data_IF_951002275262
#
_entry.id   IF_951002275262
#
_cell.length_a   1.000
_cell.length_b   1.000
_cell.length_c   1.000
_cell.angle_alpha   90.00
_cell.angle_beta   90.00
_cell.angle_gamma   90.00
#
_symmetry.space_group_name_H-M   'P 1'
#
loop_
_entity.id
_entity.type
_entity.pdbx_description
1 polymer ?
#
# COMPACT_ATOMS: atom_id res chain seq x y z
N UNK A 1 -12.50 65.73 28.90
CA UNK A 1 -12.07 66.01 30.14
C UNK A 1 -12.11 65.32 31.37
N UNK A 2 -10.83 65.17 32.46
CA UNK A 2 -10.37 64.85 33.26
C UNK A 2 -10.68 63.07 33.91
N UNK A 3 -9.97 62.42 34.67
CA UNK A 3 -9.05 62.54 35.27
C UNK A 3 -8.49 61.19 35.44
N UNK A 4 -7.45 60.32 35.50
CA UNK A 4 -6.65 59.39 36.30
C UNK A 4 -6.90 59.78 37.86
N UNK A 5 -6.53 58.51 38.63
CA UNK A 5 -5.53 58.58 39.77
C UNK A 5 -5.44 57.08 40.04
N UNK A 6 -4.23 56.46 40.49
CA UNK A 6 -3.53 55.42 40.61
C UNK A 6 -3.57 55.79 42.45
N UNK A 7 -3.49 54.84 43.01
CA UNK A 7 -2.20 54.93 44.26
C UNK A 7 -1.62 53.38 44.89
N UNK A 8 -0.72 53.46 44.51
CA UNK A 8 0.53 52.24 45.17
C UNK A 8 1.39 52.15 46.48
N UNK A 9 1.08 50.58 46.74
CA UNK A 9 2.28 50.59 47.65
C UNK A 9 2.93 49.30 47.82
N UNK A 10 3.81 48.20 47.27
CA UNK A 10 5.17 48.24 47.91
C UNK A 10 4.94 47.53 49.52
N UNK A 11 5.46 46.52 49.86
CA UNK A 11 6.43 45.55 49.27
C UNK A 11 6.75 44.82 49.92
N UNK A 12 7.69 43.25 49.97
CA UNK A 12 8.84 42.99 49.59
C UNK A 12 8.63 41.26 50.32
N UNK A 13 9.06 40.30 50.01
CA UNK A 13 10.58 39.74 49.21
C UNK A 13 11.24 38.55 50.37
N UNK A 14 11.36 37.58 50.39
CA UNK A 14 12.45 36.83 50.77
C UNK A 14 12.33 35.15 50.78
N UNK A 15 12.96 35.12 49.45
CA UNK A 15 14.23 33.90 49.41
C UNK A 15 14.52 32.96 49.92
N UNK A 16 14.32 31.95 49.52
CA UNK A 16 15.75 31.02 49.09
C UNK A 16 16.44 30.40 48.01
N UNK A 17 17.65 30.95 47.19
CA UNK A 17 18.54 29.91 46.36
C UNK A 17 19.60 30.48 47.41
N UNK A 18 20.77 29.38 47.04
CA UNK A 18 22.14 29.39 47.21
C UNK A 18 22.35 27.83 46.27
N UNK A 19 23.14 27.86 45.47
CA UNK A 19 24.73 27.84 45.17
C UNK A 19 25.59 27.57 45.55
N UNK A 20 26.79 26.61 45.45
CA UNK A 20 27.83 27.06 44.77
C UNK A 20 28.62 26.48 44.21
N UNK A 21 29.66 26.76 43.68
CA UNK A 21 30.76 26.70 42.72
C UNK A 21 31.81 26.13 42.84
N UNK A 22 32.56 25.44 41.50
CA UNK A 22 33.93 25.25 41.62
C UNK A 22 35.27 24.27 42.30
N UNK A 23 35.63 23.63 41.31
CA UNK A 23 37.11 23.34 41.60
C UNK A 23 37.63 22.59 42.78
N UNK A 24 37.90 21.51 41.77
CA UNK A 24 39.71 20.81 41.51
C UNK A 24 40.26 19.43 40.85
N UNK A 25 41.25 19.90 40.28
CA UNK A 25 41.29 18.94 39.37
C UNK A 25 42.41 17.29 40.22
N UNK A 26 41.89 16.07 39.64
CA UNK A 26 43.50 15.61 38.90
C UNK A 26 43.47 14.01 39.45
N UNK A 27 44.43 13.45 39.13
CA UNK A 27 44.17 12.05 39.35
C UNK A 27 43.86 10.64 39.00
N UNK A 28 43.09 9.90 38.20
CA UNK A 28 43.78 8.20 37.87
C UNK A 28 43.22 8.27 36.72
N UNK A 29 44.41 8.00 35.91
CA UNK A 29 44.93 7.26 34.10
C UNK A 29 44.28 5.92 34.62
N UNK A 30 43.63 4.87 33.93
CA UNK A 30 43.70 3.87 33.71
C UNK A 30 42.80 3.52 32.36
N UNK A 31 43.43 2.97 31.56
CA UNK A 31 43.24 2.65 30.45
C UNK A 31 42.15 1.53 30.02
N UNK A 32 40.82 2.15 29.44
CA UNK A 32 40.65 0.69 28.55
C UNK A 32 39.40 0.99 27.66
N UNK A 33 39.75 0.64 26.31
CA UNK A 33 39.17 0.50 25.47
C UNK A 33 37.62 0.00 24.67
N UNK A 34 36.83 0.28 23.61
CA UNK A 34 35.73 -0.18 22.59
C UNK A 34 34.59 0.09 23.44
N UNK A 35 33.65 0.34 22.72
CA UNK A 35 32.63 0.13 21.76
C UNK A 35 31.95 1.06 22.02
N UNK A 36 31.83 1.86 21.16
CA UNK A 36 30.74 3.27 20.31
C UNK A 36 29.83 2.19 19.51
N UNK A 37 28.48 1.38 20.08
CA UNK A 37 27.23 1.24 19.45
C UNK A 37 26.61 2.24 19.29
N UNK A 38 26.82 2.88 18.20
CA UNK A 38 26.13 3.85 17.38
C UNK A 38 24.79 2.51 16.82
N UNK A 39 23.78 2.11 17.38
CA UNK A 39 22.64 1.55 16.96
C UNK A 39 22.19 2.33 15.90
N UNK A 40 22.15 2.27 14.74
CA UNK A 40 21.74 3.02 13.56
C UNK A 40 19.88 2.00 13.49
N UNK A 41 18.89 2.26 14.21
CA UNK A 41 18.10 1.46 13.90
C UNK A 41 17.00 1.83 12.69
N UNK A 42 17.49 1.11 11.71
CA UNK A 42 16.98 0.90 10.37
C UNK A 42 15.12 1.42 10.40
N UNK A 43 14.73 1.52 9.84
CA UNK A 43 13.21 1.25 10.09
C UNK A 43 12.69 0.14 9.98
N UNK A 44 12.49 -0.54 11.35
CA UNK A 44 12.16 -1.97 11.06
C UNK A 44 11.36 -2.69 9.83
N UNK A 45 11.91 -3.54 9.66
CA UNK A 45 11.17 -4.70 8.69
C UNK A 45 10.06 -5.15 9.56
N UNK A 46 8.85 -4.94 8.47
CA UNK A 46 7.23 -4.95 8.73
C UNK A 46 7.80 -6.76 9.28
N UNK A 47 7.52 -7.19 10.34
CA UNK A 47 7.67 -8.32 10.44
C UNK A 47 6.94 -9.08 9.45
N UNK A 48 8.05 -10.25 9.16
CA UNK A 48 7.63 -10.80 7.86
C UNK A 48 7.06 -12.29 8.58
N UNK A 49 5.95 -11.74 8.93
CA UNK A 49 4.49 -13.03 8.77
C UNK A 49 4.80 -14.06 8.15
N UNK A 50 5.01 -15.47 8.56
CA UNK A 50 5.30 -16.44 7.28
C UNK A 50 4.03 -16.07 6.64
N UNK A 51 4.43 -16.50 5.36
CA UNK A 51 2.95 -17.03 4.09
C UNK A 51 2.03 -17.93 4.29
N UNK A 52 0.55 -17.50 4.51
CA UNK A 52 -0.54 -18.68 5.33
C UNK A 52 -0.18 -19.94 4.55
N UNK A 53 1.14 -20.56 5.89
CA UNK A 53 1.16 -22.08 5.51
C UNK A 53 -0.11 -22.63 6.34
N UNK A 54 -1.46 -23.17 5.44
CA UNK A 54 -3.02 -23.65 5.74
C UNK A 54 -2.51 -25.10 5.26
N UNK A 55 -2.69 -25.75 6.01
CA UNK A 55 -3.19 -27.60 5.70
C UNK A 55 -4.67 -27.43 5.37
N UNK A 56 -4.95 -26.19 5.10
CA UNK A 56 -6.17 -26.28 4.02
C UNK A 56 -5.78 -26.34 2.81
N UNK A 57 -6.21 -27.22 1.95
CA UNK A 57 -5.83 -27.36 -0.04
C UNK A 57 -6.62 -26.66 -0.76
N UNK A 58 -6.76 -25.35 -0.35
CA UNK A 58 -7.32 -24.65 -1.24
C UNK A 58 -6.92 -24.15 -2.42
N UNK A 59 -5.76 -23.72 -2.41
CA UNK A 59 -5.53 -23.23 -3.90
C UNK A 59 -5.09 -24.09 -4.54
N UNK A 60 -5.23 -25.70 -4.27
CA UNK A 60 -4.32 -26.70 -5.06
C UNK A 60 -4.51 -26.68 -6.50
N UNK A 61 -5.68 -26.36 -6.75
CA UNK A 61 -6.37 -26.73 -8.15
C UNK A 61 -5.89 -25.31 -8.96
N UNK A 62 -5.75 -24.04 -8.32
CA UNK A 62 -5.25 -23.35 -9.34
C UNK A 62 -4.41 -22.27 -8.47
N UNK A 63 -3.81 -21.05 -9.10
CA UNK A 63 -2.73 -20.29 -8.62
C UNK A 63 -3.46 -18.64 -9.30
N UNK A 64 -2.98 -18.13 -7.95
CA UNK A 64 -3.31 -16.16 -8.78
C UNK A 64 -2.29 -16.28 -9.99
N UNK A 65 -2.54 -15.29 -10.66
CA UNK A 65 -2.31 -15.13 -11.71
C UNK A 65 -2.35 -16.10 -13.30
N UNK A 66 -2.91 -17.08 -12.81
CA UNK A 66 -3.75 -18.22 -13.66
C UNK A 66 -4.42 -17.69 -15.23
N UNK A 67 -4.31 -17.88 -16.48
CA UNK A 67 -5.12 -17.56 -17.30
C UNK A 67 -6.69 -18.22 -16.86
N UNK A 68 -7.95 -18.07 -17.38
CA UNK A 68 -8.84 -17.75 -17.39
C UNK A 68 -9.07 -19.47 -18.09
N UNK A 69 -8.27 -19.85 -19.36
CA UNK A 69 -8.12 -20.84 -20.27
C UNK A 69 -7.55 -22.12 -19.47
N UNK A 70 -6.47 -21.35 -18.83
CA UNK A 70 -5.78 -22.67 -17.52
C UNK A 70 -6.53 -23.05 -16.43
N UNK A 71 -7.12 -22.15 -16.00
CA UNK A 71 -8.32 -22.63 -14.65
C UNK A 71 -9.22 -23.61 -15.33
N UNK A 72 -9.75 -23.09 -16.68
CA UNK A 72 -11.05 -24.15 -16.84
C UNK A 72 -10.30 -25.27 -17.56
N UNK A 73 -9.05 -25.98 -17.30
CA UNK A 73 -8.56 -27.39 -18.26
C UNK A 73 -8.76 -28.30 -16.43
N UNK A 74 -9.00 -27.66 -15.49
CA UNK A 74 -8.78 -28.33 -14.47
C UNK A 74 -10.47 -28.37 -13.69
N UNK A 75 -11.26 -27.26 -14.11
CA UNK A 75 -12.22 -26.86 -13.89
C UNK A 75 -13.81 -27.00 -14.75
N UNK A 76 -13.72 -27.94 -15.67
CA UNK A 76 -14.01 -27.78 -16.75
C UNK A 76 -15.85 -28.17 -16.61
N UNK A 77 -16.27 -28.73 -15.87
CA UNK A 77 -18.05 -29.06 -15.15
C UNK A 77 -18.11 -27.89 -13.73
N UNK A 78 -19.56 -28.15 -13.43
CA UNK A 78 -20.18 -27.66 -12.08
C UNK A 78 -19.65 -26.35 -11.66
N UNK A 79 -19.26 -25.13 -12.13
CA UNK A 79 -18.92 -24.48 -12.26
C UNK A 79 -20.64 -23.04 -12.74
N UNK A 80 -20.86 -21.96 -11.94
CA UNK A 80 -21.68 -21.18 -12.87
C UNK A 80 -20.35 -19.45 -12.60
N UNK A 81 -20.38 -19.13 -14.04
CA UNK A 81 -20.39 -18.18 -14.37
C UNK A 81 -21.29 -16.51 -14.31
N UNK A 82 -20.73 -15.78 -13.34
CA UNK A 82 -21.40 -14.67 -12.82
C UNK A 82 -20.89 -13.05 -13.53
N UNK A 83 -21.01 -12.32 -14.28
CA UNK A 83 -20.49 -10.92 -14.30
C UNK A 83 -20.02 -10.38 -12.54
N UNK A 84 -18.59 -10.09 -12.54
CA UNK A 84 -18.28 -9.08 -11.45
C UNK A 84 -17.47 -7.70 -12.08
N UNK A 85 -18.06 -7.18 -11.87
CA UNK A 85 -17.67 -5.47 -12.44
C UNK A 85 -17.17 -5.78 -13.82
N UNK A 86 -16.33 -5.74 -14.49
CA UNK A 86 -15.87 -5.84 -15.93
C UNK A 86 -15.04 -7.30 -16.49
N UNK A 87 -14.98 -7.79 -14.80
CA UNK A 87 -14.41 -9.15 -14.92
C UNK A 87 -15.30 -10.05 -14.80
N UNK A 88 -15.09 -12.04 -13.82
CA UNK A 88 -16.24 -12.87 -14.02
C UNK A 88 -15.92 -13.47 -12.61
N UNK A 89 -16.80 -13.86 -12.10
CA UNK A 89 -16.86 -14.83 -11.12
C UNK A 89 -17.43 -16.20 -11.18
N UNK A 90 -16.69 -17.05 -10.85
CA UNK A 90 -16.95 -18.34 -11.39
C UNK A 90 -17.72 -19.52 -9.96
N UNK A 91 -18.31 -19.72 -9.97
CA UNK A 91 -18.86 -20.50 -8.45
C UNK A 91 -18.68 -21.70 -8.37
N UNK A 92 -18.19 -22.54 -7.77
CA UNK A 92 -18.20 -23.71 -7.40
C UNK A 92 -18.98 -23.86 -6.02
N UNK A 93 -19.85 -24.91 -5.89
CA UNK A 93 -20.79 -25.63 -5.22
C UNK A 93 -20.31 -26.49 -4.10
N UNK A 94 -20.78 -26.17 -2.57
CA UNK A 94 -20.17 -27.17 -1.59
C UNK A 94 -20.14 -28.66 -2.02
N UNK A 95 -21.17 -29.29 -2.60
CA UNK A 95 -20.93 -30.80 -2.71
C UNK A 95 -20.46 -31.03 -4.16
N UNK A 96 -19.66 -30.10 -4.89
CA UNK A 96 -18.77 -30.40 -6.02
C UNK A 96 -17.30 -29.84 -5.73
N UNK A 97 -17.40 -29.06 -4.53
CA UNK A 97 -15.66 -28.77 -4.23
C UNK A 97 -15.06 -29.93 -2.70
N UNK A 98 -13.80 -29.99 -3.23
CA UNK A 98 -12.67 -30.58 -2.86
C UNK A 98 -12.71 -30.19 -1.15
N UNK A 99 -12.60 -29.13 -1.13
CA UNK A 99 -12.65 -28.15 0.47
C UNK A 99 -14.01 -28.31 0.79
N UNK A 100 -15.12 -28.68 0.69
CA UNK A 100 -16.15 -28.89 1.09
C UNK A 100 -17.00 -27.15 1.49
N UNK A 101 -16.39 -26.34 0.30
CA UNK A 101 -16.77 -25.03 0.86
C UNK A 101 -17.66 -24.29 -0.59
N UNK A 102 -18.33 -23.45 -1.04
CA UNK A 102 -18.91 -22.61 -2.13
C UNK A 102 -17.36 -21.88 -2.42
N UNK A 103 -17.32 -22.13 -3.17
CA UNK A 103 -16.01 -21.82 -3.95
C UNK A 103 -16.15 -20.49 -4.94
N UNK A 104 -15.65 -19.83 -4.75
CA UNK A 104 -15.38 -18.07 -5.70
C UNK A 104 -14.22 -17.89 -6.44
N UNK A 105 -13.90 -17.97 -8.07
CA UNK A 105 -13.01 -17.44 -8.02
C UNK A 105 -13.04 -16.73 -8.98
N UNK A 106 -11.88 -15.44 -9.01
CA UNK A 106 -12.49 -13.81 -9.62
C UNK A 106 -11.31 -13.77 -10.82
N UNK A 107 -11.74 -13.67 -11.81
CA UNK A 107 -11.20 -12.86 -12.66
C UNK A 107 -11.45 -11.86 -13.45
N UNK A 108 -10.41 -11.25 -13.41
CA UNK A 108 -10.26 -9.93 -13.77
C UNK A 108 -10.84 -9.72 -15.37
N UNK A 109 -10.56 -8.32 -16.07
CA UNK A 109 -10.84 -8.16 -17.66
C UNK A 109 -10.15 -8.76 -18.52
N UNK A 110 -8.65 -9.36 -18.36
CA UNK A 110 -8.01 -9.83 -18.85
C UNK A 110 -8.04 -11.34 -19.20
N UNK A 111 -8.68 -11.92 -18.28
CA UNK A 111 -9.13 -13.05 -17.49
C UNK A 111 -8.15 -13.86 -16.75
N UNK A 112 -7.51 -12.73 -15.59
CA UNK A 112 -6.36 -13.29 -14.95
C UNK A 112 -6.64 -13.69 -13.43
N UNK A 113 -6.86 -14.65 -12.82
CA UNK A 113 -7.09 -15.17 -11.86
C UNK A 113 -6.59 -14.35 -10.89
N UNK A 114 -7.43 -13.27 -10.11
CA UNK A 114 -7.12 -12.39 -9.55
C UNK A 114 -7.21 -12.45 -7.75
N UNK A 115 -8.22 -13.38 -7.51
CA UNK A 115 -8.44 -13.73 -5.87
C UNK A 115 -9.49 -15.12 -6.48
N UNK A 116 -9.55 -15.61 -5.02
CA UNK A 116 -10.29 -16.18 -4.71
C UNK A 116 -11.08 -16.47 -3.31
N UNK A 117 -12.12 -16.95 -3.45
CA UNK A 117 -12.95 -16.83 -2.04
C UNK A 117 -13.72 -18.04 -1.42
N UNK A 118 -13.32 -18.60 -0.37
CA UNK A 118 -13.92 -20.44 0.55
C UNK A 118 -14.60 -19.69 1.32
N UNK A 119 -16.37 -20.29 1.31
CA UNK A 119 -17.28 -19.77 2.29
C UNK A 119 -17.93 -21.02 2.58
N UNK A 120 -17.51 -21.24 4.23
CA UNK A 120 -18.33 -21.99 4.99
C UNK A 120 -19.63 -21.56 5.85
N UNK A 121 -20.51 -22.10 5.42
CA UNK A 121 -21.67 -21.40 5.45
C UNK A 121 -22.35 -21.96 7.21
N UNK A 122 -21.64 -23.44 6.94
CA UNK A 122 -21.93 -24.27 8.22
C UNK A 122 -20.87 -23.82 9.45
N UNK A 123 -19.90 -23.61 8.96
CA UNK A 123 -18.36 -23.16 9.53
C UNK A 123 -17.66 -24.21 9.68
N UNK A 124 -16.24 -24.60 9.37
CA UNK A 124 -15.41 -25.86 9.32
C UNK A 124 -14.67 -25.55 10.74
N UNK A 125 -14.15 -26.35 11.02
CA UNK A 125 -13.96 -27.05 13.05
C UNK A 125 -12.81 -27.09 12.69
N UNK A 126 -11.78 -26.19 12.68
CA UNK A 126 -10.39 -26.06 12.64
C UNK A 126 -9.32 -26.80 13.46
N UNK A 127 -10.12 -27.29 14.09
CA UNK A 127 -9.71 -28.55 15.46
C UNK A 127 -8.60 -29.93 14.72
N UNK A 128 -8.86 -30.55 13.21
CA UNK A 128 -8.29 -31.22 12.63
C UNK A 128 -7.24 -30.68 11.93
N UNK A 129 -7.08 -28.74 12.18
CA UNK A 129 -6.31 -27.98 10.94
C UNK A 129 -5.07 -27.44 11.69
N UNK A 130 -4.20 -28.18 12.58
CA UNK A 130 -3.21 -27.73 13.28
C UNK A 130 -2.02 -26.68 12.84
N UNK A 131 -1.72 -26.90 11.25
CA UNK A 131 -1.19 -25.82 10.80
C UNK A 131 -1.49 -24.46 10.76
N UNK A 132 -3.09 -24.78 9.95
CA UNK A 132 -3.47 -23.43 10.02
C UNK A 132 -4.15 -22.61 11.26
N UNK A 133 -4.38 -23.36 12.57
CA UNK A 133 -4.52 -23.02 13.64
C UNK A 133 -2.98 -22.23 14.44
N UNK A 134 -1.76 -22.85 14.25
CA UNK A 134 -0.79 -22.66 14.71
C UNK A 134 -0.75 -21.03 14.00
N UNK A 135 -0.84 -21.35 12.61
CA UNK A 135 -0.31 -20.18 11.88
C UNK A 135 -1.48 -18.57 12.37
N UNK A 136 -2.85 -18.97 12.32
CA UNK A 136 -3.65 -17.96 13.27
C UNK A 136 -3.41 -17.37 14.45
N UNK A 137 -2.80 -18.39 15.78
CA UNK A 137 -2.36 -18.26 16.94
C UNK A 137 -0.99 -17.01 16.90
N UNK A 138 -0.25 -16.63 15.74
CA UNK A 138 0.14 -15.94 15.44
C UNK A 138 0.61 -14.51 14.81
N UNK A 139 -0.77 -14.67 14.59
CA UNK A 139 -1.46 -13.56 14.29
C UNK A 139 -2.09 -12.60 14.91
N UNK A 140 -2.09 -11.41 15.40
CA UNK A 140 -2.79 -10.62 15.40
C UNK A 140 -4.38 -10.25 14.54
N UNK A 141 -5.55 -10.66 15.26
CA UNK A 141 -6.46 -10.00 14.58
C UNK A 141 -6.47 -8.48 13.76
N UNK A 142 -6.38 -8.58 12.70
CA UNK A 142 -6.97 -7.31 11.85
C UNK A 142 -8.19 -6.40 12.23
N UNK A 143 -8.82 -6.79 12.62
CA UNK A 143 -10.44 -6.23 13.09
C UNK A 143 -10.90 -7.98 13.52
N UNK A 144 -12.00 -7.30 14.61
CA UNK A 144 -13.20 -7.96 15.79
C UNK A 144 -14.29 -7.56 15.72
N UNK A 145 -15.24 -8.30 15.50
CA UNK A 145 -16.71 -7.57 15.46
C UNK A 145 -17.56 -8.69 15.48
N UNK A 146 -19.16 -8.44 15.96
CA UNK A 146 -20.11 -9.20 15.71
C UNK A 146 -20.48 -9.69 14.58
N UNK A 147 -20.43 -11.34 14.59
CA UNK A 147 -21.57 -11.33 13.58
C UNK A 147 -22.37 -12.51 13.96
N UNK A 148 -23.63 -12.76 13.27
CA UNK A 148 -24.85 -13.82 13.60
C UNK A 148 -24.81 -14.46 12.11
N UNK A 149 -24.49 -15.91 12.32
CA UNK A 149 -24.60 -16.59 11.24
C UNK A 149 -25.68 -17.33 11.23
N UNK A 150 -26.89 -17.48 11.07
CA UNK A 150 -27.78 -18.42 11.11
C UNK A 150 -27.76 -19.92 10.89
N UNK A 151 -26.85 -20.21 10.22
CA UNK A 151 -26.70 -21.94 9.70
C UNK A 151 -25.63 -22.88 10.54
N UNK A 152 -24.43 -22.05 11.88
CA UNK A 152 -23.97 -22.43 12.68
C UNK A 152 -24.75 -23.08 13.72
N UNK A 153 -23.88 -24.24 14.12
CA UNK A 153 -24.85 -25.47 15.08
C UNK A 153 -24.82 -24.45 16.47
N UNK A 154 -24.01 -23.55 17.05
CA UNK A 154 -24.26 -23.10 17.83
C UNK A 154 -25.31 -22.31 17.63
N UNK A 155 -25.94 -22.37 18.65
CA UNK A 155 -27.36 -21.31 18.51
C UNK A 155 -27.07 -19.77 19.34
N UNK A 156 -26.21 -19.94 19.43
CA UNK A 156 -25.74 -18.00 19.71
C UNK A 156 -26.24 -17.41 18.53
N UNK A 157 -26.63 -16.41 18.80
CA UNK A 157 -27.51 -15.18 17.47
C UNK A 157 -26.37 -14.12 17.48
N UNK A 158 -24.83 -14.20 18.45
CA UNK A 158 -23.97 -13.11 18.41
C UNK A 158 -23.15 -13.59 18.94
N UNK A 159 -22.00 -14.44 17.55
CA UNK A 159 -20.62 -14.79 18.01
C UNK A 159 -19.63 -13.46 17.86
N UNK A 160 -18.16 -13.47 18.65
CA UNK A 160 -17.45 -12.80 18.14
C UNK A 160 -16.66 -13.11 16.95
N UNK A 161 -16.47 -12.34 16.23
CA UNK A 161 -15.99 -13.23 14.90
C UNK A 161 -14.55 -12.20 14.89
N UNK A 162 -13.63 -12.46 14.13
CA UNK A 162 -12.02 -12.14 13.76
C UNK A 162 -11.64 -12.05 12.75
N UNK A 163 -10.90 -11.30 12.17
CA UNK A 163 -10.03 -11.31 10.50
C UNK A 163 -8.53 -11.41 10.95
N UNK A 164 -8.20 -12.50 10.39
CA UNK A 164 -7.12 -12.62 10.47
C UNK A 164 -6.32 -12.45 9.06
N UNK A 165 -5.17 -11.88 8.60
CA UNK A 165 -4.27 -11.72 7.69
C UNK A 165 -2.94 -11.54 7.29
N UNK A 166 -2.21 -12.23 6.59
CA UNK A 166 -1.23 -12.97 6.04
C UNK A 166 -1.06 -12.58 4.83
N UNK A 167 0.13 -13.13 4.15
CA UNK A 167 0.54 -12.61 2.72
C UNK A 167 1.61 -12.87 2.51
N UNK A 168 2.75 -12.47 0.97
CA UNK A 168 3.65 -12.38 0.64
C UNK A 168 3.65 -10.93 0.23
N UNK A 169 4.62 -10.40 -0.64
CA UNK A 169 4.74 -9.33 -1.38
C UNK A 169 4.56 -8.81 -1.81
N UNK A 170 2.98 -10.10 -2.71
CA UNK A 170 2.22 -9.84 -3.97
C UNK A 170 0.61 -9.93 -3.34
N UNK A 171 0.86 -10.85 -2.43
CA UNK A 171 -0.28 -11.87 -2.42
C UNK A 171 -0.79 -10.96 -0.64
N UNK A 172 -2.32 -11.43 -0.77
CA UNK A 172 -2.82 -11.48 0.68
C UNK A 172 -3.59 -12.39 1.12
N UNK A 173 -3.67 -13.33 2.13
CA UNK A 173 -4.41 -14.21 2.81
C UNK A 173 -5.33 -13.73 3.73
N UNK A 174 -6.69 -14.07 3.58
CA UNK A 174 -7.69 -12.91 4.84
C UNK A 174 -8.71 -14.27 5.35
N UNK A 175 -8.51 -14.61 6.66
CA UNK A 175 -9.52 -15.51 7.16
C UNK A 175 -10.38 -15.34 8.07
N UNK A 176 -11.47 -15.35 8.26
CA UNK A 176 -12.79 -14.91 8.73
C UNK A 176 -12.64 -16.10 10.04
N UNK A 177 -12.53 -15.82 11.33
CA UNK A 177 -12.77 -16.89 12.18
C UNK A 177 -13.57 -16.60 13.90
N UNK A 178 -14.15 -17.65 13.91
CA UNK A 178 -15.07 -17.24 14.93
C UNK A 178 -15.18 -18.45 15.87
N UNK A 179 -15.91 -18.46 17.08
CA UNK A 179 -15.92 -19.61 18.27
C UNK A 179 -14.62 -19.25 19.29
N UNK A 180 -14.22 -20.20 20.27
CA UNK A 180 -12.82 -19.96 20.86
C UNK A 180 -11.92 -20.33 20.46
N UNK A 181 -10.70 -19.95 20.98
CA UNK A 181 -9.24 -20.07 21.16
C UNK A 181 -9.10 -21.50 21.03
N UNK A 182 -10.05 -22.32 21.49
CA UNK A 182 -9.62 -23.62 21.40
C UNK A 182 -10.33 -25.04 20.79
N UNK A 183 -11.84 -24.04 20.45
CA UNK A 183 -12.52 -24.40 19.01
C UNK A 183 -12.50 -23.02 17.93
N UNK A 184 -11.95 -23.20 17.19
CA UNK A 184 -11.90 -22.13 16.60
C UNK A 184 -12.35 -22.59 15.02
N UNK A 185 -13.51 -21.62 14.08
CA UNK A 185 -14.15 -22.50 13.40
C UNK A 185 -14.01 -21.05 12.47
N UNK A 186 -13.99 -21.67 11.09
CA UNK A 186 -13.33 -20.61 9.77
C UNK A 186 -14.70 -20.66 9.04
N UNK A 187 -15.01 -19.26 9.39
CA UNK A 187 -16.38 -18.95 7.97
C UNK A 187 -15.78 -18.35 6.62
N UNK A 188 -14.81 -17.99 6.22
CA UNK A 188 -14.31 -17.93 4.97
C UNK A 188 -12.98 -17.48 5.37
N UNK A 189 -12.43 -17.87 3.77
CA UNK A 189 -11.19 -18.04 3.64
C UNK A 189 -10.82 -17.25 2.10
N UNK A 190 -9.95 -16.12 1.95
CA UNK A 190 -10.18 -15.45 0.52
C UNK A 190 -8.54 -15.10 0.13
N UNK A 191 -7.77 -15.05 -0.79
CA UNK A 191 -6.33 -14.99 -1.71
C UNK A 191 -7.12 -14.11 -2.74
N UNK A 192 -5.94 -13.49 -2.45
CA UNK A 192 -5.91 -12.10 -3.19
C UNK A 192 -4.43 -11.51 -3.76
N UNK A 193 -4.28 -11.05 -5.70
CA UNK A 193 -3.31 -10.29 -5.54
C UNK A 193 -3.59 -8.80 -4.88
N UNK A 194 -2.22 -8.40 -4.47
CA UNK A 194 -2.38 -7.29 -3.62
C UNK A 194 -3.53 -6.03 -3.75
N UNK A 195 -3.46 -5.34 -4.72
CA UNK A 195 -4.50 -4.50 -5.81
C UNK A 195 -5.53 -4.63 -5.45
N UNK A 196 -5.88 -6.05 -5.33
CA UNK A 196 -7.39 -6.22 -5.57
C UNK A 196 -8.12 -6.43 -4.18
N UNK A 197 -7.12 -6.40 -3.09
CA UNK A 197 -7.90 -6.50 -1.79
C UNK A 197 -8.44 -5.97 -0.81
N UNK A 198 -8.77 -4.56 -1.54
CA UNK A 198 -10.32 -3.93 -0.66
C UNK A 198 -11.17 -4.24 -1.39
N UNK A 199 -11.57 -5.14 -2.67
CA UNK A 199 -12.67 -5.69 -3.27
C UNK A 199 -12.76 -6.88 -2.59
N UNK A 200 -11.98 -7.77 -2.20
CA UNK A 200 -12.54 -8.85 -0.92
C UNK A 200 -12.53 -8.57 0.23
N UNK A 201 -12.39 -7.34 0.82
CA UNK A 201 -12.74 -7.24 2.18
C UNK A 201 -13.95 -8.02 2.81
N UNK A 202 -13.71 -9.00 3.41
CA UNK A 202 -14.98 -9.64 3.95
C UNK A 202 -16.26 -8.52 5.17
N UNK A 203 -15.86 -8.01 5.06
CA UNK A 203 -16.94 -6.94 5.58
C UNK A 203 -18.23 -6.16 4.45
N UNK A 204 -17.69 -6.62 2.96
CA UNK A 204 -18.41 -5.77 1.87
C UNK A 204 -19.87 -7.04 2.30
N UNK A 205 -20.89 -5.95 2.06
CA UNK A 205 -22.00 -7.11 1.91
C UNK A 205 -22.48 -7.73 1.60
N UNK A 206 -21.62 -7.80 0.18
CA UNK A 206 -21.68 -8.98 -0.75
C UNK A 206 -21.23 -10.37 -0.47
N UNK A 207 -20.28 -10.40 0.28
CA UNK A 207 -19.51 -11.41 0.99
C UNK A 207 -20.49 -11.72 2.48
N UNK A 208 -20.53 -10.91 3.61
CA UNK A 208 -21.31 -10.99 4.27
C UNK A 208 -22.87 -11.94 4.27
N UNK A 209 -23.14 -11.35 3.17
CA UNK A 209 -24.72 -11.92 2.89
C UNK A 209 -24.21 -13.75 2.93
N UNK A 210 -23.05 -14.06 1.76
CA UNK A 210 -23.12 -15.79 1.44
C UNK A 210 -22.97 -15.79 2.66
N UNK A 211 -22.00 -15.60 3.44
CA UNK A 211 -22.23 -16.57 5.23
C UNK A 211 -22.99 -16.21 6.06
N UNK A 212 -23.84 -15.07 5.84
CA UNK A 212 -25.51 -15.16 6.52
C UNK A 212 -26.29 -15.65 6.20
N UNK A 213 -26.83 -16.29 4.60
CA UNK A 213 -28.01 -16.85 3.90
C UNK A 213 -28.31 -15.61 3.64
N UNK A 214 -29.21 -16.27 2.76
CA UNK A 214 -30.60 -14.88 1.86
C UNK A 214 -31.17 -14.54 2.56
N UNK A 215 -31.19 -14.74 4.04
CA UNK A 215 -32.58 -14.04 5.05
C UNK A 215 -32.33 -12.94 5.72
N UNK A 216 -30.82 -12.33 5.73
CA UNK A 216 -30.72 -11.17 6.36
C UNK A 216 -30.86 -10.30 5.23
N UNK A 217 -32.13 -9.75 5.44
CA UNK A 217 -32.75 -7.98 5.01
C UNK A 217 -32.51 -6.98 5.43
N UNK A 218 -31.77 -7.11 6.59
CA UNK A 218 -31.26 -5.97 7.69
C UNK A 218 -29.62 -5.74 7.08
N UNK A 219 -30.10 -3.79 7.43
CA UNK A 219 -28.56 -3.00 7.00
C UNK A 219 -27.67 -2.77 7.93
N UNK A 220 -26.65 -3.79 7.43
CA UNK A 220 -25.06 -3.85 8.12
C UNK A 220 -24.75 -2.79 6.67
N UNK A 221 -24.12 -1.50 7.48
CA UNK A 221 -23.15 -0.75 6.55
C UNK A 221 -21.77 -1.56 7.06
N UNK A 222 -21.58 -2.55 6.58
CA UNK A 222 -20.50 -3.19 6.08
C UNK A 222 -19.56 -1.54 5.42
N UNK A 223 -18.41 -1.16 6.12
CA UNK A 223 -17.33 -0.58 5.03
C UNK A 223 -17.41 -0.37 3.82
N UNK A 224 -18.58 0.09 2.95
CA UNK A 224 -18.34 0.32 1.60
C UNK A 224 -17.32 0.75 1.21
N UNK A 225 -16.66 0.81 0.54
CA UNK A 225 -15.64 1.66 0.09
C UNK A 225 -16.53 3.00 -0.76
N UNK A 226 -16.46 4.26 -0.82
CA UNK A 226 -17.25 5.18 -0.86
C UNK A 226 -16.99 5.15 -2.76
N UNK A 227 -15.88 4.39 -3.18
CA UNK A 227 -15.61 4.61 -4.16
C UNK A 227 -16.90 3.66 -4.88
N UNK A 228 -16.63 4.19 -6.18
CA UNK A 228 -17.57 3.05 -7.40
C UNK A 228 -16.96 1.91 -7.74
N UNK A 229 -17.24 0.71 -7.48
CA UNK A 229 -16.64 -0.50 -7.50
C UNK A 229 -15.76 -1.15 -9.21
N UNK A 230 -16.24 -0.33 -9.86
CA UNK A 230 -15.78 -0.58 -11.38
C UNK A 230 -14.47 0.87 -11.08
N UNK A 231 -14.43 1.16 -10.49
CA UNK A 231 -13.08 2.48 -10.45
C UNK A 231 -12.44 1.78 -9.26
N UNK A 232 -12.59 1.00 -8.77
CA UNK A 232 -11.48 0.49 -7.57
C UNK A 232 -11.19 -0.70 -8.13
N UNK A 233 -11.59 -1.51 -9.30
CA UNK A 233 -11.32 -2.61 -9.91
C UNK A 233 -10.51 -2.56 -10.87
N UNK A 234 -11.07 -1.32 -11.67
CA UNK A 234 -9.90 -1.10 -12.97
C UNK A 234 -8.59 -0.53 -12.25
N UNK A 235 -8.44 0.12 -11.39
CA UNK A 235 -7.42 0.75 -10.77
C UNK A 235 -6.30 -0.11 -9.84
N UNK A 236 -6.57 -1.53 -9.47
CA UNK A 236 -6.24 -2.58 -9.17
C UNK A 236 -5.87 -3.14 -10.47
N UNK A 237 -6.22 -3.63 -11.22
CA UNK A 237 -5.86 -4.11 -12.66
C UNK A 237 -5.03 -3.35 -13.11
N UNK A 238 -4.98 -2.16 -13.23
CA UNK A 238 -3.88 -1.37 -13.50
C UNK A 238 -2.59 -1.06 -12.66
N UNK A 239 -2.74 -0.93 -11.24
CA UNK A 239 -1.63 -1.00 -10.66
C UNK A 239 -0.61 -2.91 -10.40
N UNK A 240 -1.47 -3.74 -10.49
CA UNK A 240 -1.39 -5.08 -10.59
C UNK A 240 -0.47 -5.69 -12.55
N UNK A 241 -0.91 -4.67 -13.73
CA UNK A 241 0.04 -4.66 -14.62
C UNK A 241 1.30 -4.01 -14.12
N UNK A 242 0.91 -2.73 -13.85
CA UNK A 242 2.01 -1.59 -14.02
C UNK A 242 2.99 -1.95 -12.94
N UNK A 243 3.09 -3.00 -11.87
CA UNK A 243 3.91 -3.77 -10.82
C UNK A 243 4.46 -4.57 -11.18
N UNK A 244 4.07 -5.92 -12.12
CA UNK A 244 4.35 -6.96 -12.51
C UNK A 244 3.86 -8.04 -11.27
N UNK A 245 2.86 -7.48 -11.16
CA UNK A 245 2.39 -8.76 -9.72
C UNK A 245 2.48 -10.29 -10.75
N UNK A 246 1.92 -10.30 -12.10
CA UNK A 246 1.63 -11.42 -12.37
C UNK A 246 2.68 -11.50 -13.92
N UNK A 247 4.22 -11.15 -13.34
CA UNK A 247 5.67 -11.59 -13.87
C UNK A 247 5.87 -10.45 -15.10
N UNK A 248 5.64 -9.97 -15.63
CA UNK A 248 6.05 -8.76 -16.65
C UNK A 248 4.92 -7.51 -16.58
N UNK A 249 5.67 -6.31 -16.68
CA UNK A 249 5.19 -5.15 -16.64
C UNK A 249 4.11 -4.98 -17.70
N UNK A 250 2.97 -4.92 -17.91
CA UNK A 250 2.45 -4.67 -19.00
C UNK A 250 1.83 -2.62 -18.75
N UNK A 251 2.61 -2.08 -19.55
CA UNK A 251 2.54 -0.60 -19.52
C UNK A 251 0.99 0.00 -20.13
N UNK A 252 0.82 -0.55 -21.60
CA UNK A 252 -0.45 -0.60 -22.02
C UNK A 252 -1.43 -1.38 -21.51
N UNK A 253 -1.78 -2.18 -20.17
CA UNK A 253 -3.19 -2.38 -20.13
C UNK A 253 -3.05 -1.90 -18.90
N UNK A 254 -1.90 -1.44 -17.87
CA UNK A 254 -2.07 -0.31 -17.04
C UNK A 254 -2.77 1.28 -17.36
N UNK A 255 -2.35 1.87 -18.50
CA UNK A 255 -2.71 2.58 -18.83
C UNK A 255 -4.66 3.04 -19.32
N UNK A 256 -4.90 1.61 -19.86
CA UNK A 256 -6.07 1.25 -20.13
C UNK A 256 -6.64 1.33 -18.72
N UNK A 257 -6.30 0.45 -17.95
CA UNK A 257 -7.17 0.67 -16.37
C UNK A 257 -7.01 1.56 -15.99
N UNK A 258 -6.15 2.36 -15.96
CA UNK A 258 -6.70 3.86 -15.34
C UNK A 258 -7.10 4.50 -15.93
N UNK A 259 -6.87 4.85 -16.90
CA UNK A 259 -8.21 5.54 -17.84
C UNK A 259 -9.40 5.40 -17.54
N UNK A 260 -9.30 4.49 -17.53
CA UNK A 260 -11.00 2.93 -17.09
C UNK A 260 -11.59 3.41 -15.88
N UNK A 261 -10.64 3.08 -14.90
CA UNK A 261 -10.87 3.86 -13.47
C UNK A 261 -11.28 5.41 -13.06
N UNK A 262 -10.97 5.95 -13.74
CA UNK A 262 -11.19 7.68 -13.77
C UNK A 262 -12.39 7.67 -14.31
N UNK A 263 -12.65 7.09 -16.04
CA UNK A 263 -14.16 7.22 -16.47
C UNK A 263 -15.13 6.87 -15.52
N UNK A 264 -14.67 5.65 -14.68
CA UNK A 264 -16.11 4.69 -13.98
C UNK A 264 -16.19 5.78 -12.78
N UNK A 265 -15.30 6.89 -12.35
CA UNK A 265 -15.30 7.68 -11.37
C UNK A 265 -15.13 7.29 -10.04
N UNK A 266 -14.37 8.45 -9.50
CA UNK A 266 -13.88 8.50 -8.05
C UNK A 266 -14.52 9.65 -7.52
N UNK A 267 -15.47 9.41 -6.23
CA UNK A 267 -15.60 10.09 -5.08
C UNK A 267 -14.94 11.38 -4.57
N UNK A 268 -13.45 10.43 -4.43
CA UNK A 268 -12.30 11.03 -3.22
C UNK A 268 -11.76 11.59 -4.45
N UNK A 269 -11.57 13.00 -4.67
CA UNK A 269 -10.39 13.93 -5.22
C UNK A 269 -9.21 13.22 -5.42
N UNK A 270 -9.03 12.96 -3.88
CA UNK A 270 -7.26 12.35 -3.70
C UNK A 270 -7.39 11.70 -4.45
N UNK A 271 -8.01 10.39 -4.67
CA UNK A 271 -7.68 8.79 -5.57
C UNK A 271 -7.80 9.35 -7.06
N UNK A 272 -8.78 10.29 -7.47
CA UNK A 272 -8.49 10.68 -8.29
C UNK A 272 -7.37 11.03 -9.14
N UNK A 273 -6.90 12.37 -7.93
CA UNK A 273 -5.54 12.60 -8.06
C UNK A 273 -4.60 11.79 -8.16
N UNK A 274 -4.38 10.79 -7.41
CA UNK A 274 -3.45 9.31 -7.57
C UNK A 274 -3.67 8.77 -8.93
N UNK A 275 -5.29 7.79 -9.34
CA UNK A 275 -5.40 7.89 -10.93
C UNK A 275 -4.73 8.39 -11.89
N UNK A 276 -4.69 9.67 -11.99
CA UNK A 276 -3.99 10.64 -12.87
C UNK A 276 -2.47 10.45 -13.05
N UNK A 277 -2.24 10.55 -11.92
CA UNK A 277 -0.60 10.27 -11.39
C UNK A 277 -0.28 8.95 -11.95
N UNK A 278 -0.65 7.73 -11.53
CA UNK A 278 -0.83 6.38 -11.64
C UNK A 278 -0.94 6.62 -13.70
N UNK A 279 -1.77 6.63 -13.88
CA UNK A 279 -1.81 7.12 -15.94
C UNK A 279 -1.25 7.50 -16.27
N UNK A 280 -0.74 8.81 -15.67
CA UNK A 280 0.87 9.34 -15.90
C UNK A 280 2.30 8.88 -15.99
N UNK A 281 2.52 7.93 -15.43
CA UNK A 281 3.65 6.98 -15.06
C UNK A 281 3.61 5.95 -16.11
N UNK A 282 2.08 5.38 -16.01
CA UNK A 282 2.04 4.55 -17.43
C UNK A 282 2.08 4.91 -18.71
N UNK A 283 1.32 6.22 -18.95
CA UNK A 283 1.93 6.67 -20.74
C UNK A 283 3.50 7.43 -20.54
N UNK A 284 4.15 7.34 -19.30
CA UNK A 284 5.72 7.96 -19.57
C UNK A 284 6.55 6.12 -20.27
N UNK A 285 5.95 5.39 -19.17
CA UNK A 285 6.38 3.97 -19.67
C UNK A 285 5.92 3.32 -20.94
N UNK A 286 4.77 4.04 -21.83
CA UNK A 286 4.78 3.60 -23.12
C UNK A 286 5.77 4.68 -24.36
N UNK A 287 6.05 5.16 -24.11
CA UNK A 287 6.57 6.08 -24.57
C UNK A 287 5.81 7.80 -25.40
N UNK A 288 4.54 7.60 -24.41
CA UNK A 288 3.30 8.74 -25.10
C UNK A 288 3.94 9.76 -23.86
N UNK A 289 4.58 10.33 -23.62
CA UNK A 289 5.21 11.60 -23.01
C UNK A 289 4.36 12.84 -23.11
N UNK A 290 3.93 13.18 -24.25
CA UNK A 290 2.45 13.96 -24.04
C UNK A 290 1.78 13.89 -23.29
N UNK A 291 0.86 12.66 -23.51
CA UNK A 291 -0.13 11.99 -23.05
C UNK A 291 -0.05 12.19 -21.28
N UNK A 292 1.33 11.86 -21.06
CA UNK A 292 1.68 11.81 -19.51
C UNK A 292 1.82 12.54 -18.96
N UNK A 293 2.54 14.11 -19.55
CA UNK A 293 2.53 15.94 -19.48
C UNK A 293 0.59 15.98 -19.13
N UNK A 294 0.17 16.29 -19.66
CA UNK A 294 -1.65 16.05 -19.63
C UNK A 294 -2.04 15.58 -18.29
N UNK A 295 -1.79 13.67 -18.28
CA UNK A 295 -2.26 13.57 -16.87
C UNK A 295 -1.62 13.96 -15.52
N UNK A 296 -0.27 13.88 -15.95
CA UNK A 296 0.14 14.77 -14.53
C UNK A 296 -0.22 16.15 -13.79
N UNK A 297 -0.25 16.72 -15.09
CA UNK A 297 -1.21 18.21 -14.80
C UNK A 297 -2.55 18.15 -14.90
N UNK A 298 -3.04 17.41 -14.81
CA UNK A 298 -4.49 16.97 -14.03
C UNK A 298 -4.36 16.46 -12.54
N UNK A 299 -3.11 15.96 -12.03
CA UNK A 299 -3.04 15.24 -11.00
C UNK A 299 -2.80 16.10 -9.91
N UNK A 300 -1.78 17.24 -10.76
CA UNK A 300 -1.41 18.59 -10.31
C UNK A 300 -2.68 19.75 -10.13
N UNK A 301 -3.29 19.65 -11.06
CA UNK A 301 -4.59 20.85 -10.57
C UNK A 301 -5.71 20.11 -9.66
N UNK A 302 -5.75 19.11 -9.12
CA UNK A 302 -6.80 18.30 -8.00
C UNK A 302 -5.73 18.68 -6.68
N UNK A 303 -4.13 18.50 -7.15
CA UNK A 303 -3.21 18.35 -5.56
C UNK A 303 -1.71 18.76 -6.06
N UNK A 304 -1.80 20.11 -6.03
CA UNK A 304 -0.73 20.97 -6.49
C UNK A 304 0.52 20.41 -5.93
N UNK A 305 0.38 20.25 -4.78
CA UNK A 305 1.93 20.04 -3.68
C UNK A 305 1.96 18.71 -3.57
N UNK A 306 2.46 17.92 -4.87
CA UNK A 306 2.70 16.71 -4.48
C UNK A 306 4.24 16.43 -4.89
N UNK A 307 4.98 16.59 -4.58
CA UNK A 307 6.57 16.40 -4.94
C UNK A 307 6.73 14.94 -5.78
N UNK A 308 6.40 14.23 -5.88
CA UNK A 308 6.67 12.98 -6.34
C UNK A 308 6.07 13.40 -7.84
N UNK A 309 4.55 13.64 -7.87
CA UNK A 309 4.54 14.45 -9.52
C UNK A 309 5.03 15.47 -9.64
N UNK A 310 5.58 15.82 -9.36
CA UNK A 310 6.39 17.29 -9.78
C UNK A 310 7.86 16.73 -10.76
N UNK A 311 8.22 16.20 -10.00
CA UNK A 311 9.41 15.24 -10.00
C UNK A 311 9.47 14.54 -11.20
N UNK A 312 8.18 13.73 -11.25
CA UNK A 312 8.11 13.21 -12.55
C UNK A 312 7.65 13.99 -13.86
N UNK A 313 6.70 14.68 -13.45
CA UNK A 313 6.16 15.77 -14.32
C UNK A 313 7.38 16.19 -15.06
N UNK A 314 8.83 17.01 -14.09
CA UNK A 314 9.61 17.32 -14.72
C UNK A 314 10.96 16.65 -15.62
N UNK A 315 10.68 15.20 -14.99
CA UNK A 315 11.44 14.03 -15.91
C UNK A 315 10.54 14.10 -17.66
N UNK A 316 9.38 14.13 -17.68
CA UNK A 316 8.55 14.60 -18.58
C UNK A 316 9.17 15.69 -19.55
N UNK A 317 8.94 16.80 -18.72
CA UNK A 317 9.56 17.98 -19.27
C UNK A 317 10.95 17.65 -19.93
N UNK A 318 11.82 17.25 -19.63
CA UNK A 318 13.18 17.08 -20.08
C UNK A 318 13.29 16.05 -21.19
N UNK A 319 11.84 15.38 -21.50
CA UNK A 319 12.45 14.03 -22.39
C UNK A 319 11.44 15.31 -23.16
N UNK A 320 10.61 15.94 -23.01
CA UNK A 320 10.31 16.33 -24.36
C UNK A 320 10.83 18.09 -24.92
N UNK A 321 12.30 18.17 -24.10
CA UNK A 321 13.18 18.82 -24.75
C UNK A 321 12.91 20.20 -24.04
N UNK A 322 12.05 20.20 -22.98
CA UNK A 322 11.32 21.71 -22.51
C UNK A 322 12.25 21.55 -21.23
N UNK A 323 13.13 22.21 -21.21
CA UNK A 323 14.43 22.57 -20.26
C UNK A 323 13.59 23.26 -19.10
N UNK A 324 13.75 24.83 -19.44
CA UNK A 324 12.89 25.60 -18.31
C UNK A 324 11.76 25.19 -17.85
N UNK A 325 10.64 24.09 -17.53
CA UNK A 325 9.77 23.79 -17.55
C UNK A 325 10.02 22.38 -16.84
N UNK A 326 10.91 21.83 -16.54
CA UNK A 326 11.35 20.71 -15.82
C UNK A 326 12.85 21.39 -14.90
N UNK A 327 13.48 21.93 -14.95
CA UNK A 327 13.63 23.00 -14.07
C UNK A 327 13.08 23.46 -12.87
N UNK A 328 12.39 24.23 -13.17
CA UNK A 328 10.82 24.61 -12.63
C UNK A 328 9.77 23.57 -11.66
N UNK A 329 10.06 22.89 -12.37
CA UNK A 329 8.46 20.98 -11.86
C UNK A 329 10.14 20.62 -10.47
N UNK A 330 11.23 20.56 -10.88
CA UNK A 330 11.95 20.14 -9.88
C UNK A 330 12.47 20.67 -9.18
N UNK A 331 12.21 22.13 -8.92
CA UNK A 331 12.86 23.10 -7.75
C UNK A 331 11.94 22.99 -6.87
N UNK A 332 10.21 23.18 -7.51
CA UNK A 332 8.84 23.13 -6.71
C UNK A 332 8.85 22.02 -5.63
N UNK A 333 9.58 20.66 -6.50
CA UNK A 333 9.42 19.34 -5.86
C UNK A 333 10.39 19.61 -4.49
N UNK A 334 11.91 20.06 -5.08
CA UNK A 334 12.63 20.08 -3.64
C UNK A 334 12.31 21.07 -2.71
N UNK A 335 11.67 22.47 -3.11
CA UNK A 335 10.96 23.46 -2.20
C UNK A 335 10.15 22.84 -1.24
N UNK A 336 9.21 21.83 -1.96
CA UNK A 336 7.84 21.14 -1.25
C UNK A 336 8.84 20.10 -0.23
N UNK A 337 9.66 19.18 -0.62
CA UNK A 337 10.31 18.44 0.18
C UNK A 337 12.05 18.53 -0.12
N UNK A 338 12.80 19.13 0.64
CA UNK A 338 14.26 19.67 0.61
C UNK A 338 14.79 18.57 0.31
N UNK A 339 14.69 17.48 1.70
CA UNK A 339 15.33 15.52 1.55
C UNK A 339 14.95 15.22 0.79
N UNK A 340 14.53 15.29 -0.70
CA UNK A 340 14.30 14.42 -1.91
C UNK A 340 15.20 14.35 -2.82
N UNK A 341 16.06 13.31 -2.35
CA UNK A 341 17.65 13.15 -3.41
C UNK A 341 16.92 12.50 -4.77
N UNK A 342 16.20 11.82 -5.37
CA UNK A 342 15.72 12.11 -6.94
C UNK A 342 15.51 13.15 -7.13
N UNK A 343 14.65 14.10 -6.75
CA UNK A 343 14.73 15.70 -7.18
C UNK A 343 15.46 16.25 -7.10
N UNK A 344 16.66 16.06 -6.06
CA UNK A 344 18.46 16.99 -6.28
C UNK A 344 18.82 16.44 -7.39
N UNK A 345 18.79 15.22 -7.33
CA UNK A 345 19.64 14.71 -8.93
C UNK A 345 19.51 15.26 -10.22
N UNK A 346 17.68 15.42 -9.97
CA UNK A 346 17.36 15.59 -11.64
C UNK A 346 17.35 17.21 -11.76
N UNK A 347 17.43 17.48 -10.53
CA UNK A 347 17.75 19.36 -10.94
C UNK A 347 19.07 19.41 -11.04
N UNK A 348 19.88 18.75 -10.65
CA UNK A 348 21.49 18.70 -11.35
C UNK A 348 21.67 18.65 -12.84
N UNK A 349 20.88 17.67 -12.51
CA UNK A 349 21.26 17.04 -13.95
C UNK A 349 20.67 18.25 -15.13
N UNK A 350 19.36 18.52 -15.02
CA UNK A 350 18.94 19.78 -15.44
C UNK A 350 19.18 21.52 -15.76
N UNK A 351 20.39 21.42 -14.69
CA UNK A 351 21.37 22.70 -14.68
C UNK A 351 22.63 22.37 -15.95
N UNK A 352 22.86 21.39 -15.41
CA UNK A 352 24.48 20.84 -15.74
C UNK A 352 24.66 22.00 -17.38
N UNK A 353 24.24 21.75 -18.03
CA UNK A 353 24.31 22.49 -19.66
C UNK A 353 24.59 23.95 -19.82
N UNK A 354 23.42 24.36 -18.54
CA UNK A 354 22.98 26.07 -18.22
C UNK A 354 23.87 26.72 -17.40
N UNK A 355 24.17 25.88 -16.24
CA UNK A 355 24.51 26.39 -14.73
C UNK A 355 25.41 25.34 -14.25
N UNK A 356 26.93 25.32 -14.34
CA UNK A 356 27.30 24.62 -13.74
C UNK A 356 27.29 24.69 -12.70
N UNK A 357 27.35 25.59 -11.49
CA UNK A 357 27.57 26.17 -10.18
C UNK A 357 26.57 25.57 -9.45
N UNK A 358 25.27 25.79 -10.11
CA UNK A 358 23.91 25.42 -9.51
C UNK A 358 23.84 23.72 -9.50
N UNK A 359 24.11 23.23 -10.96
CA UNK A 359 24.33 21.70 -10.80
C UNK A 359 25.25 21.06 -9.78
N UNK A 360 26.44 21.70 -9.50
CA UNK A 360 27.47 20.76 -8.82
C UNK A 360 26.84 20.90 -7.04
N UNK A 361 26.06 22.21 -7.00
CA UNK A 361 25.42 22.52 -5.38
C UNK A 361 23.93 21.24 -5.26
N UNK A 362 23.35 21.07 -6.28
CA UNK A 362 22.46 20.13 -6.21
C UNK A 362 23.23 18.66 -6.22
N UNK A 363 24.15 18.43 -6.93
CA UNK A 363 24.74 17.08 -6.58
C UNK A 363 25.02 17.10 -5.57
N UNK A 364 26.20 17.79 -5.19
CA UNK A 364 26.64 17.94 -3.40
C UNK A 364 25.59 17.34 -2.06
N UNK A 365 24.26 18.49 -2.78
CA UNK A 365 23.02 17.91 -1.65
C UNK A 365 23.09 16.53 -1.87
N UNK A 366 22.44 15.75 -3.17
CA UNK A 366 22.32 14.79 -3.40
C UNK A 366 22.94 13.78 -2.32
N UNK A 367 24.28 13.80 -3.15
CA UNK A 367 25.39 12.61 -2.24
C UNK A 367 25.47 12.54 -0.85
N UNK A 368 24.96 13.70 -0.09
CA UNK A 368 24.81 14.19 1.46
C UNK A 368 23.66 13.12 2.02
N UNK A 369 22.40 13.30 0.84
CA UNK A 369 21.13 12.79 1.26
C UNK A 369 21.25 10.88 1.34
N UNK A 370 22.20 10.86 0.34
CA UNK A 370 22.19 9.48 0.08
C UNK A 370 23.26 8.61 0.97
N UNK A 371 24.28 9.60 1.55
CA UNK A 371 25.31 8.76 1.73
C UNK A 371 25.02 8.13 3.24
N UNK A 372 25.97 6.37 2.52
CA UNK A 372 25.84 5.34 3.17
C UNK A 372 24.17 4.13 3.40
N UNK A 373 23.74 5.07 1.76
CA UNK A 373 22.67 4.34 1.19
C UNK A 373 23.26 3.13 0.52
N UNK A 374 23.02 2.14 0.60
CA UNK A 374 23.28 0.91 -0.64
C UNK A 374 22.94 1.28 -1.91
N UNK A 375 21.47 1.05 -1.51
CA UNK A 375 20.77 1.24 -3.11
C UNK A 375 21.04 2.63 -3.53
N UNK A 376 21.36 3.12 -3.15
CA UNK A 376 22.32 4.51 -4.08
C UNK A 376 23.69 4.47 -4.23
N UNK A 377 24.44 3.56 -4.10
CA UNK A 377 26.23 3.65 -4.25
C UNK A 377 26.60 3.77 -5.70
N UNK A 378 26.04 3.20 -6.59
CA UNK A 378 26.12 2.84 -8.21
C UNK A 378 25.84 4.44 -8.49
N UNK A 379 24.89 4.84 -8.59
CA UNK A 379 24.32 6.35 -8.76
C UNK A 379 25.14 7.38 -8.09
N UNK A 380 25.65 7.45 -6.46
CA UNK A 380 26.54 8.17 -6.06
C UNK A 380 27.69 8.35 -6.29
N UNK A 381 28.57 6.99 -6.88
CA UNK A 381 29.42 7.33 -7.60
C UNK A 381 29.31 7.78 -8.81
N UNK A 382 28.77 7.32 -9.64
CA UNK A 382 28.19 8.61 -10.97
C UNK A 382 28.33 9.71 -10.81
N UNK A 383 27.56 10.60 -9.51
CA UNK A 383 27.40 11.99 -9.01
C UNK A 383 28.79 12.38 -8.81
N UNK A 384 29.36 11.59 -8.43
CA UNK A 384 31.22 11.91 -7.74
C UNK A 384 31.92 12.33 -9.12
N UNK A 385 31.91 11.49 -10.10
CA UNK A 385 32.53 11.71 -10.80
C UNK A 385 31.84 12.51 -12.22
N UNK A 386 31.05 12.76 -11.85
CA UNK A 386 30.17 14.47 -12.49
C UNK A 386 30.78 15.30 -11.93
N UNK A 387 30.42 15.48 -10.35
CA UNK A 387 30.90 16.92 -9.59
C UNK A 387 32.68 17.05 -9.87
N UNK A 388 33.57 15.96 -10.08
CA UNK A 388 34.94 16.02 -10.59
C UNK A 388 34.77 16.76 -11.45
N UNK A 389 34.63 15.94 -12.51
CA UNK A 389 34.46 16.48 -14.18
C UNK A 389 33.66 18.12 -14.22
N UNK A 390 32.85 18.31 -13.39
CA UNK A 390 32.22 19.99 -13.60
C UNK A 390 33.36 20.63 -12.48
N UNK A 391 34.40 20.22 -11.93
CA UNK A 391 34.85 20.84 -11.47
C UNK A 391 36.81 21.83 -12.11
N UNK A 392 36.74 20.87 -13.56
CA UNK A 392 37.82 20.84 -14.05
C UNK A 392 37.53 21.61 -14.97
#
# INVERSE_FOLDING_TARGET
>A
MFSSLDHSSAGRRSAWKAAWLATRLDRYAIVASLCWLTACAAPDPRPQLPPSASDLVLMKSAHLCDTHAAFMQSHATGHQEIPWGAGREFRINETQSESGSEEAWFFDQDGTLVGALFVYPAGLDLKPYPVLRETLSQLRPVLNFYLSVPKLPSKARMDTSSLYQTGDEKTTAQYLVTGTRDQPILLTASFTIDPYVSLFSPYRREFLDRVRGAESKKTGQGSVDQEPFASLQQFARGEAAQLAYCGTRHADVAADAYQKAINSGFSNKVRLAEAYHKLGLALEAQGASEKAKAAMQQSLAIRPNVPEVLNNLGTIYRQLGDRDQAIASFERAVTLRPNYPLARFNLAESYEPTNRKLAISEYETYLALVEGNPDEAERAARVKERVKNLQR
#
